data_IF_893003895711
#
_entry.id   IF_893003895711
#
_cell.length_a   1.000
_cell.length_b   1.000
_cell.length_c   1.000
_cell.angle_alpha   90.00
_cell.angle_beta   90.00
_cell.angle_gamma   90.00
#
_symmetry.space_group_name_H-M   'P 1'
#
loop_
_entity.id
_entity.type
_entity.pdbx_description
1 polymer ?
#
# COMPACT_ATOMS: atom_id res chain seq x y z
N UNK A 1 -44.36 -8.94 14.28
CA UNK A 1 -42.90 -7.87 15.11
C UNK A 1 -41.83 -9.05 15.57
N UNK A 2 -40.72 -9.28 14.53
CA UNK A 2 -39.32 -9.63 15.51
C UNK A 2 -38.31 -9.24 14.22
N UNK A 3 -37.90 -8.07 14.81
CA UNK A 3 -36.43 -7.33 14.12
C UNK A 3 -35.67 -7.95 14.04
N UNK A 4 -34.87 -8.50 12.53
CA UNK A 4 -33.36 -9.30 12.24
C UNK A 4 -32.55 -8.13 12.47
N UNK A 5 -31.43 -8.42 14.06
CA UNK A 5 -30.41 -7.87 14.50
C UNK A 5 -29.12 -8.79 14.42
N UNK A 6 -28.50 -9.15 13.11
CA UNK A 6 -27.72 -9.38 12.64
C UNK A 6 -26.75 -8.64 11.48
N UNK A 7 -26.54 -7.57 11.28
CA UNK A 7 -25.58 -6.96 10.38
C UNK A 7 -24.53 -7.46 11.28
N UNK A 8 -23.67 -8.32 11.38
CA UNK A 8 -22.02 -8.41 11.44
C UNK A 8 -21.66 -7.92 9.82
N UNK A 9 -21.93 -7.41 9.41
CA UNK A 9 -20.92 -7.27 7.78
C UNK A 9 -19.50 -7.26 8.37
N UNK A 10 -18.70 -7.70 7.67
CA UNK A 10 -17.65 -7.49 7.85
C UNK A 10 -16.35 -8.12 8.47
N UNK A 11 -16.37 -9.09 9.59
CA UNK A 11 -15.27 -10.17 9.89
C UNK A 11 -15.45 -11.30 10.09
N UNK A 12 -16.27 -12.03 9.40
CA UNK A 12 -16.17 -13.73 9.07
C UNK A 12 -16.61 -14.51 7.73
N UNK A 13 -15.04 -14.03 7.13
CA UNK A 13 -14.35 -14.87 5.74
C UNK A 13 -13.15 -15.13 6.54
N UNK A 14 -13.12 -15.94 7.71
CA UNK A 14 -11.38 -16.30 7.98
C UNK A 14 -10.59 -16.42 6.41
N UNK A 15 -9.91 -15.75 6.10
CA UNK A 15 -9.20 -15.08 5.04
C UNK A 15 -8.42 -16.64 4.66
N UNK A 16 -8.48 -17.23 3.49
CA UNK A 16 -7.87 -18.34 2.73
C UNK A 16 -6.75 -18.10 3.22
N UNK A 17 -6.04 -19.46 3.52
CA UNK A 17 -4.56 -19.73 3.40
C UNK A 17 -4.06 -19.55 2.85
N UNK A 18 -3.09 -18.28 2.86
CA UNK A 18 -1.74 -17.94 1.63
C UNK A 18 -0.59 -18.96 1.56
N UNK A 19 -0.13 -19.27 0.97
CA UNK A 19 1.62 -19.20 0.91
C UNK A 19 2.37 -18.91 2.11
N UNK A 20 3.64 -20.14 2.82
CA UNK A 20 4.46 -19.02 4.05
C UNK A 20 5.12 -17.87 3.34
N UNK A 21 5.19 -17.17 3.92
CA UNK A 21 5.71 -15.65 3.94
C UNK A 21 4.74 -14.81 3.10
N UNK A 22 3.48 -15.00 2.92
CA UNK A 22 2.07 -13.99 2.15
C UNK A 22 1.74 -13.19 3.04
N UNK A 23 1.95 -11.80 2.51
CA UNK A 23 1.57 -10.63 3.63
C UNK A 23 0.91 -9.81 3.00
N UNK A 24 -0.02 -9.43 4.07
CA UNK A 24 -1.26 -7.90 3.44
C UNK A 24 -1.24 -7.32 4.09
N UNK A 25 -1.08 -5.81 3.80
CA UNK A 25 -1.63 -4.83 4.91
C UNK A 25 -2.83 -4.53 5.25
N UNK A 26 -3.42 -4.76 6.31
CA UNK A 26 -4.63 -4.15 6.76
C UNK A 26 -5.02 -3.01 7.11
N UNK A 27 -5.68 -2.03 6.83
CA UNK A 27 -5.96 -0.77 7.47
C UNK A 27 -7.49 -0.43 7.91
N UNK A 28 -7.64 -0.96 9.21
CA UNK A 28 -8.83 -0.70 9.62
C UNK A 28 -8.61 -0.01 10.98
N UNK A 29 -10.05 0.78 11.54
CA UNK A 29 -10.29 1.21 12.80
C UNK A 29 -8.97 2.31 12.78
N UNK A 30 -8.32 3.28 12.13
CA UNK A 30 -7.80 3.78 12.45
C UNK A 30 -6.05 3.39 12.93
N UNK A 31 -5.90 1.84 12.40
CA UNK A 31 -4.79 1.30 12.99
C UNK A 31 -4.16 0.65 11.47
N UNK A 32 -2.81 0.30 11.07
CA UNK A 32 -2.43 -0.53 10.05
C UNK A 32 -1.92 -1.40 10.85
N UNK A 33 -1.84 -2.99 10.61
CA UNK A 33 -1.49 -4.30 10.72
C UNK A 33 -0.89 -4.50 9.47
N UNK A 34 -0.02 -5.66 9.27
CA UNK A 34 0.86 -6.29 8.25
C UNK A 34 0.52 -7.75 8.77
N UNK A 35 -0.56 -8.50 8.01
CA UNK A 35 -0.58 -10.00 8.22
C UNK A 35 0.25 -10.48 7.76
N UNK A 36 0.83 -11.54 7.94
CA UNK A 36 2.13 -12.88 7.51
C UNK A 36 1.39 -13.89 7.11
N UNK A 37 0.91 -14.68 6.54
CA UNK A 37 0.88 -16.14 6.38
C UNK A 37 2.58 -16.76 6.82
N UNK A 38 2.19 -17.77 8.66
CA UNK A 38 2.85 -18.40 8.86
C UNK A 38 2.91 -19.62 9.20
N UNK A 39 3.10 -20.93 8.92
CA UNK A 39 2.93 -22.14 9.52
C UNK A 39 1.47 -22.24 8.92
N UNK A 40 0.07 -22.22 7.85
CA UNK A 40 -0.61 -22.10 7.44
C UNK A 40 -1.92 -20.91 8.26
N UNK A 41 -1.63 -20.44 9.27
CA UNK A 41 -2.36 -19.17 9.98
C UNK A 41 -1.64 -17.84 9.76
N UNK A 42 -2.42 -16.85 9.75
CA UNK A 42 -1.89 -15.75 9.79
C UNK A 42 -1.79 -14.84 11.47
N UNK A 43 -0.49 -14.40 10.95
CA UNK A 43 0.05 -13.42 12.28
C UNK A 43 0.42 -12.27 12.02
N UNK A 44 -0.93 -11.56 12.52
CA UNK A 44 -0.73 -10.02 12.71
C UNK A 44 0.70 -9.23 13.48
N UNK A 45 0.89 -8.16 12.91
CA UNK A 45 1.88 -7.24 13.21
C UNK A 45 1.69 -5.96 13.30
N UNK A 46 1.20 -5.42 14.53
CA UNK A 46 0.94 -4.01 14.29
C UNK A 46 2.05 -2.49 13.94
N UNK A 47 1.43 -2.36 12.62
CA UNK A 47 2.55 -1.39 12.17
C UNK A 47 2.54 0.49 12.48
N UNK A 48 1.42 0.18 13.01
CA UNK A 48 1.29 2.07 13.68
C UNK A 48 -0.27 2.43 12.97
N UNK A 49 0.07 3.95 13.07
CA UNK A 49 -1.87 4.51 13.12
C UNK A 49 -2.10 4.28 11.34
N UNK A 50 -3.48 4.15 11.03
CA UNK A 50 -3.87 4.12 9.87
C UNK A 50 -4.32 5.58 9.19
N UNK A 51 -4.31 6.47 10.25
CA UNK A 51 -4.90 7.91 9.93
C UNK A 51 -6.24 7.91 9.14
N UNK A 52 -5.80 9.05 7.98
CA UNK A 52 -7.13 9.02 6.80
C UNK A 52 -6.83 8.57 5.63
N UNK A 53 -6.02 7.09 5.66
CA UNK A 53 -5.53 6.29 4.84
C UNK A 53 -7.17 5.47 4.48
N UNK A 54 -6.74 5.21 3.28
CA UNK A 54 -7.66 3.88 2.63
C UNK A 54 -8.20 2.92 3.19
N UNK A 55 -9.43 2.56 4.01
CA UNK A 55 -9.61 1.67 4.52
C UNK A 55 -9.49 0.24 3.33
N UNK A 56 -8.66 -0.79 4.18
CA UNK A 56 -9.25 -2.00 3.11
C UNK A 56 -7.96 -3.06 3.71
N UNK A 57 -7.92 -4.11 2.97
CA UNK A 57 -6.58 -5.17 2.88
C UNK A 57 -5.78 -5.22 1.06
N UNK A 58 -4.46 -4.85 1.61
CA UNK A 58 -4.24 -4.28 0.28
C UNK A 58 -2.98 -5.91 0.18
N UNK A 59 -3.25 -6.55 -1.02
CA UNK A 59 -1.66 -7.79 -1.00
C UNK A 59 -0.24 -6.85 -0.98
N UNK A 60 0.78 -7.30 0.07
CA UNK A 60 1.62 -6.91 -0.47
C UNK A 60 2.91 -7.97 -1.29
N UNK A 61 2.94 -8.65 -0.79
CA UNK A 61 3.14 -10.34 -1.80
C UNK A 61 2.81 -9.84 -3.63
N UNK A 62 1.91 -9.51 -2.98
CA UNK A 62 0.93 -9.52 -5.18
C UNK A 62 0.93 -8.13 -5.52
N UNK A 63 1.37 -7.20 -4.96
CA UNK A 63 1.98 -5.87 -5.40
C UNK A 63 2.34 -5.35 -6.72
N UNK A 64 2.04 -5.02 -7.56
CA UNK A 64 2.40 -4.67 -8.81
C UNK A 64 3.95 -4.24 -9.28
N UNK A 65 4.71 -4.39 -9.93
CA UNK A 65 5.69 -3.88 -10.21
C UNK A 65 5.47 -3.15 -10.83
N UNK A 66 6.22 -2.08 -10.75
CA UNK A 66 6.36 -0.66 -11.55
C UNK A 66 6.59 -1.18 -13.24
N UNK A 67 6.02 -0.68 -13.99
CA UNK A 67 6.54 -1.24 -15.62
C UNK A 67 7.32 0.04 -16.10
N UNK A 68 8.39 -0.95 -15.98
CA UNK A 68 9.81 -0.06 -16.90
C UNK A 68 9.81 -0.06 -18.13
N UNK A 69 9.09 -0.92 -18.87
CA UNK A 69 9.36 -1.33 -20.40
C UNK A 69 8.79 -0.48 -21.15
N UNK A 70 7.52 0.54 -20.94
CA UNK A 70 7.12 1.81 -21.26
C UNK A 70 8.28 3.00 -21.49
N UNK A 71 8.01 3.75 -22.41
CA UNK A 71 9.17 5.01 -22.91
C UNK A 71 8.84 5.66 -21.38
N UNK A 72 7.94 5.87 -20.94
CA UNK A 72 7.39 6.80 -19.55
C UNK A 72 6.41 6.05 -18.81
N UNK A 73 6.26 6.05 -17.84
CA UNK A 73 5.41 5.61 -17.04
C UNK A 73 5.01 5.87 -15.53
N UNK A 74 3.91 6.52 -15.16
CA UNK A 74 3.73 7.49 -13.89
C UNK A 74 2.86 6.74 -12.74
N UNK A 75 3.06 7.07 -11.85
CA UNK A 75 2.10 6.13 -10.49
C UNK A 75 2.18 7.25 -9.44
N UNK A 76 0.76 7.68 -9.24
CA UNK A 76 0.62 9.35 -8.61
C UNK A 76 -0.69 8.27 -7.06
N UNK A 77 -0.36 8.60 -5.81
CA UNK A 77 -1.21 8.51 -4.89
C UNK A 77 -0.55 8.20 -3.43
N UNK A 78 -1.36 7.34 -2.43
CA UNK A 78 -0.91 7.40 -1.62
C UNK A 78 0.28 6.28 -0.76
N UNK A 79 1.30 7.06 -0.18
CA UNK A 79 2.12 5.59 0.43
C UNK A 79 1.29 4.92 1.44
N UNK A 80 1.26 3.27 1.33
CA UNK A 80 0.33 2.97 2.33
C UNK A 80 1.41 1.95 3.43
N UNK A 81 2.27 1.60 3.32
CA UNK A 81 3.76 0.85 3.56
C UNK A 81 4.90 1.63 3.43
N UNK A 82 5.83 1.32 4.27
CA UNK A 82 7.34 1.31 3.69
C UNK A 82 7.84 0.35 4.97
N UNK A 83 8.75 -0.98 3.92
CA UNK A 83 9.14 -1.93 4.65
C UNK A 83 11.09 -1.86 4.47
N UNK A 84 11.07 -1.13 5.70
CA UNK A 84 12.94 -1.03 5.37
C UNK A 84 13.98 -2.35 5.17
N UNK A 85 13.40 -3.60 5.41
CA UNK A 85 14.11 -4.64 5.85
C UNK A 85 14.01 -5.50 4.13
N UNK A 86 13.28 -4.82 3.37
CA UNK A 86 12.88 -5.25 2.15
C UNK A 86 13.23 -4.56 1.27
N UNK A 87 13.45 -3.16 1.59
CA UNK A 87 14.39 -1.82 0.75
C UNK A 87 13.41 -1.52 0.21
N UNK A 88 11.19 -1.65 0.25
CA UNK A 88 10.46 -1.92 -0.84
C UNK A 88 9.46 -0.82 -0.10
N UNK A 89 8.58 0.34 -0.44
CA UNK A 89 7.90 1.37 -0.69
C UNK A 89 6.46 1.19 -1.49
N UNK A 90 5.63 0.65 -0.82
CA UNK A 90 3.98 -0.18 -1.58
C UNK A 90 3.20 1.28 -1.54
N UNK A 91 3.07 1.74 -2.48
CA UNK A 91 2.11 2.87 -3.11
C UNK A 91 0.50 2.39 -3.94
N UNK A 92 -0.82 3.04 -2.79
CA UNK A 92 -1.50 2.69 -3.95
C UNK A 92 -1.90 3.79 -5.03
N UNK A 93 -1.63 3.64 -6.40
CA UNK A 93 -1.50 3.97 -7.48
C UNK A 93 -3.40 4.18 -7.55
N UNK A 94 -3.77 5.76 -7.49
CA UNK A 94 -5.06 5.94 -7.65
C UNK A 94 -5.09 6.78 -9.12
N UNK A 95 -4.17 6.36 -9.99
CA UNK A 95 -4.27 7.09 -11.42
C UNK A 95 -5.29 7.02 -11.98
N UNK A 96 -5.59 5.40 -11.92
CA UNK A 96 -6.70 4.57 -12.70
C UNK A 96 -7.94 4.72 -12.07
N UNK A 97 -9.45 4.02 -13.26
CA UNK A 97 -10.64 4.00 -12.21
C UNK A 97 -10.16 3.13 -11.05
N UNK A 98 -9.46 1.76 -10.63
CA UNK A 98 -9.31 1.28 -9.96
C UNK A 98 -7.93 1.12 -9.32
N UNK A 99 -7.96 1.49 -8.04
CA UNK A 99 -6.75 1.73 -7.33
C UNK A 99 -6.24 0.30 -7.38
N UNK A 100 -4.66 0.60 -7.65
CA UNK A 100 -3.70 -0.59 -7.27
C UNK A 100 -2.56 -0.20 -6.86
N UNK A 101 -2.00 -1.18 -6.39
CA UNK A 101 -1.00 -1.05 -5.31
C UNK A 101 0.33 -1.56 -5.95
N UNK A 102 0.95 -0.95 -5.81
CA UNK A 102 2.64 -0.76 -6.21
C UNK A 102 3.59 -0.88 -5.75
N UNK A 103 4.45 -1.47 -5.76
CA UNK A 103 5.88 -1.88 -4.81
C UNK A 103 6.91 -1.48 -5.77
N UNK A 104 7.36 -0.27 -5.25
CA UNK A 104 8.75 0.48 -5.60
C UNK A 104 9.54 0.17 -4.76
N UNK A 105 11.13 0.46 -5.16
CA UNK A 105 12.19 0.40 -4.32
C UNK A 105 12.36 1.82 -3.19
N UNK A 106 12.71 1.50 -1.99
CA UNK A 106 13.29 2.63 -1.58
C UNK A 106 13.98 3.47 -2.05
N UNK A 107 15.35 3.17 -2.19
CA UNK A 107 16.17 3.98 -3.15
C UNK A 107 15.37 5.15 -3.82
N UNK A 108 14.27 4.92 -4.25
CA UNK A 108 13.89 5.98 -5.63
C UNK A 108 14.06 7.35 -4.52
N UNK A 109 13.47 7.26 -2.95
CA UNK A 109 13.44 8.24 -1.82
C UNK A 109 14.81 8.65 -1.47
N UNK A 110 16.09 8.87 -2.64
CA UNK A 110 17.24 9.04 -1.77
C UNK A 110 17.85 10.35 -1.06
N UNK A 111 16.75 11.17 -1.28
CA UNK A 111 17.10 12.05 -0.24
C UNK A 111 16.28 12.05 0.82
N UNK A 112 15.15 11.99 0.95
CA UNK A 112 13.91 11.45 1.79
C UNK A 112 12.88 10.67 1.55
N UNK A 113 12.72 10.00 2.81
CA UNK A 113 11.67 8.98 2.88
C UNK A 113 10.81 9.78 3.13
N UNK A 114 9.56 8.92 2.18
CA UNK A 114 8.46 9.68 2.11
C UNK A 114 7.61 9.09 3.59
N UNK A 115 6.63 10.23 3.85
CA UNK A 115 5.84 9.98 5.39
C UNK A 115 4.71 8.97 4.48
N UNK A 116 4.53 8.10 5.73
CA UNK A 116 3.09 7.18 5.38
C UNK A 116 2.30 8.02 5.32
N UNK A 117 1.14 7.93 4.88
CA UNK A 117 -0.20 8.68 4.27
C UNK A 117 0.25 9.39 2.75
N UNK A 118 1.39 10.28 2.85
CA UNK A 118 1.49 11.21 2.02
C UNK A 118 1.54 10.63 0.04
N UNK A 119 1.17 11.60 -0.59
CA UNK A 119 0.68 11.69 -2.26
C UNK A 119 2.08 11.80 -2.41
N UNK A 120 2.35 10.90 -3.42
CA UNK A 120 3.81 10.83 -3.79
C UNK A 120 3.27 10.92 -5.04
N UNK A 121 3.97 11.00 -6.99
CA UNK A 121 4.03 10.87 -7.57
C UNK A 121 5.76 10.42 -8.32
N UNK A 122 5.42 9.16 -8.86
CA UNK A 122 7.04 8.48 -8.84
C UNK A 122 7.10 8.04 -10.46
N UNK A 123 7.68 8.98 -11.33
CA UNK A 123 7.75 8.43 -12.73
C UNK A 123 9.44 7.77 -13.34
N UNK A 124 8.74 6.46 -14.18
CA UNK A 124 10.02 5.72 -14.49
C UNK A 124 10.09 6.03 -15.87
N UNK A 125 10.84 6.59 -16.33
CA UNK A 125 11.66 7.03 -17.98
C UNK A 125 12.81 6.00 -17.91
N UNK A 126 12.88 5.31 -19.41
CA UNK A 126 13.54 4.35 -19.45
C UNK A 126 13.90 3.27 -18.30
N UNK A 127 13.09 2.93 -17.59
CA UNK A 127 13.06 1.97 -16.24
C UNK A 127 13.71 2.50 -15.49
N UNK A 128 14.19 4.10 -15.19
CA UNK A 128 15.17 4.97 -14.22
C UNK A 128 13.52 5.44 -13.51
N UNK A 129 13.73 5.40 -12.15
CA UNK A 129 12.57 5.84 -11.52
C UNK A 129 13.03 7.20 -10.83
N UNK A 130 12.45 8.18 -11.03
CA UNK A 130 12.72 9.49 -10.71
C UNK A 130 11.13 9.69 -10.10
N UNK A 131 11.07 10.39 -9.01
CA UNK A 131 10.07 11.28 -8.08
C UNK A 131 9.71 12.19 -8.83
N UNK A 132 8.88 12.43 -9.49
CA UNK A 132 8.47 14.36 -10.01
C UNK A 132 8.23 14.81 -8.80
N UNK A 133 9.02 16.08 -8.99
CA UNK A 133 8.53 17.19 -8.07
C UNK A 133 7.25 17.37 -8.04
N UNK A 134 6.66 17.78 -6.67
CA UNK A 134 5.65 18.02 -6.29
C UNK A 134 5.83 19.42 -6.84
N UNK A 135 4.70 20.26 -7.40
CA UNK A 135 5.39 21.76 -8.03
C UNK A 135 4.75 22.03 -6.55
N UNK A 136 5.60 22.48 -5.74
CA UNK A 136 5.69 23.38 -4.54
C UNK A 136 4.56 24.03 -4.28
N UNK A 137 3.53 24.46 -4.15
CA UNK A 137 2.29 25.11 -3.85
C UNK A 137 3.10 26.58 -3.29
N UNK A 138 3.43 27.56 -4.26
CA UNK A 138 4.19 28.67 -3.50
C UNK A 138 3.00 29.39 -3.51
N UNK A 139 2.55 28.93 -2.28
CA UNK A 139 1.62 30.23 -1.70
C UNK A 139 2.46 31.41 -1.26
N UNK A 140 1.71 32.81 -2.05
CA UNK A 140 2.85 33.95 -1.83
C UNK A 140 2.06 34.10 -0.76
#
# INVERSE_FOLDING_TARGET
MARDHSKEGFLNTARAPKPEGHELLVIMNGSRLVDTSRSGEWVSSHVGSGGDMPKGVYDLTGAQKPDKTAAMKTYQGNVMHIDKAKNAVYQLDSSSKKPTLVKHDLSVFRDKQPAIGSMVKIEYTRGQAQLAEQERSRER
#
